data_IF_287620406871
#
_entry.id   IF_287620406871
#
_cell.length_a   1.000
_cell.length_b   1.000
_cell.length_c   1.000
_cell.angle_alpha   90.00
_cell.angle_beta   90.00
_cell.angle_gamma   90.00
#
_symmetry.space_group_name_H-M   'P 1'
#
loop_
_entity.id
_entity.type
_entity.pdbx_description
1 polymer ?
#
# COMPACT_ATOMS: atom_id res chain seq x y z
N UNK A 1 5.93 1.26 21.13
CA UNK A 1 4.44 2.01 21.38
C UNK A 1 4.13 2.05 19.93
N UNK A 2 2.45 1.20 20.11
CA UNK A 2 1.68 1.74 19.07
C UNK A 2 0.91 2.70 18.84
N UNK A 3 1.38 3.84 18.49
CA UNK A 3 0.26 4.71 18.17
C UNK A 3 -0.70 4.83 17.42
N UNK A 4 -1.47 5.05 17.70
CA UNK A 4 -3.03 5.23 17.49
C UNK A 4 -3.30 6.94 16.90
N UNK A 5 -3.34 6.92 15.84
CA UNK A 5 -4.33 8.27 15.43
C UNK A 5 -5.38 8.04 14.59
N UNK A 6 -6.30 9.54 15.28
CA UNK A 6 -7.48 9.45 14.59
C UNK A 6 -7.42 10.33 13.37
N UNK A 7 -7.96 9.64 12.55
CA UNK A 7 -8.06 10.53 11.23
C UNK A 7 -8.95 11.73 11.40
N UNK A 8 -10.16 11.66 11.75
CA UNK A 8 -10.82 12.99 11.85
C UNK A 8 -11.09 13.00 13.63
N UNK A 9 -9.74 13.97 14.49
CA UNK A 9 -10.48 14.14 15.38
C UNK A 9 -11.65 15.05 16.21
N UNK A 10 -11.88 15.44 15.19
CA UNK A 10 -12.84 16.43 15.35
C UNK A 10 -14.01 15.74 15.59
N UNK A 11 -14.56 14.50 15.48
CA UNK A 11 -15.85 14.04 15.71
C UNK A 11 -15.38 13.74 17.28
N UNK A 12 -14.62 13.77 17.99
CA UNK A 12 -14.36 13.32 19.45
C UNK A 12 -15.34 14.40 20.15
N UNK A 13 -15.12 15.98 19.46
CA UNK A 13 -15.76 17.17 20.10
C UNK A 13 -17.20 16.42 20.51
N UNK A 14 -17.41 15.58 19.62
CA UNK A 14 -19.15 15.48 19.62
C UNK A 14 -19.39 14.26 20.94
N UNK A 15 -18.38 13.85 21.58
CA UNK A 15 -18.78 13.54 22.89
C UNK A 15 -19.12 13.98 23.87
N UNK A 16 -18.87 15.42 23.87
CA UNK A 16 -19.51 15.95 24.90
C UNK A 16 -20.53 16.53 24.56
N UNK A 17 -21.41 16.10 23.28
CA UNK A 17 -23.15 16.70 23.52
C UNK A 17 -24.09 15.23 23.54
N UNK A 18 -23.36 13.65 24.06
CA UNK A 18 -23.49 12.93 25.03
C UNK A 18 -24.21 13.13 26.18
N UNK A 19 -23.91 13.85 27.23
CA UNK A 19 -23.91 14.26 28.34
C UNK A 19 -25.11 15.23 28.41
N UNK A 20 -24.61 16.05 27.47
CA UNK A 20 -26.07 17.27 27.24
C UNK A 20 -27.39 16.70 26.86
N UNK A 21 -27.30 15.78 25.88
CA UNK A 21 -28.35 15.36 25.61
C UNK A 21 -29.33 13.71 26.20
N UNK A 22 -27.83 13.67 27.48
CA UNK A 22 -28.82 12.44 28.14
C UNK A 22 -29.12 13.17 29.51
N UNK A 23 -28.53 14.68 29.58
CA UNK A 23 -28.92 15.24 30.83
C UNK A 23 -30.36 16.20 30.17
N UNK A 24 -30.93 16.65 29.00
CA UNK A 24 -31.99 17.61 28.31
C UNK A 24 -33.17 16.04 28.70
N UNK A 25 -32.94 15.13 28.33
CA UNK A 25 -33.78 14.13 27.94
C UNK A 25 -33.70 13.80 29.12
N UNK A 26 -33.04 13.62 30.44
CA UNK A 26 -33.51 13.43 31.69
C UNK A 26 -35.20 14.90 32.15
N UNK A 27 -34.13 15.59 31.70
CA UNK A 27 -35.16 17.16 31.90
C UNK A 27 -36.61 16.75 31.29
N UNK A 28 -36.43 16.10 30.41
CA UNK A 28 -38.46 16.37 29.41
C UNK A 28 -39.00 14.93 30.20
N UNK A 29 -38.56 13.87 30.74
CA UNK A 29 -39.95 12.87 31.36
C UNK A 29 -39.96 12.27 29.93
N UNK A 30 -40.21 11.08 30.38
CA UNK A 30 -40.73 9.91 29.56
C UNK A 30 -41.96 10.81 28.63
N UNK A 31 -42.04 10.55 27.30
CA UNK A 31 -43.63 11.04 26.71
C UNK A 31 -44.31 9.69 27.02
N UNK A 32 -45.75 10.51 28.06
CA UNK A 32 -46.56 9.52 28.03
C UNK A 32 -47.17 9.45 26.61
N UNK A 33 -47.66 8.29 26.31
CA UNK A 33 -48.10 7.68 25.69
C UNK A 33 -49.78 7.37 26.11
N UNK A 34 -50.77 8.84 25.61
CA UNK A 34 -52.25 8.31 26.35
C UNK A 34 -52.99 7.97 24.96
N UNK A 35 -52.82 6.41 25.22
CA UNK A 35 -53.52 5.41 24.77
C UNK A 35 -55.03 5.22 25.17
N UNK A 36 -55.59 5.55 24.64
CA UNK A 36 -57.45 5.40 24.60
C UNK A 36 -57.69 4.39 24.60
N UNK A 37 -58.89 3.81 25.49
CA UNK A 37 -59.02 2.65 25.93
C UNK A 37 -58.04 1.51 26.43
N UNK A 38 -57.03 2.46 27.45
CA UNK A 38 -56.51 0.96 28.03
C UNK A 38 -57.09 0.28 29.10
N UNK A 39 -58.36 0.34 29.30
CA UNK A 39 -59.25 -0.43 30.97
C UNK A 39 -59.08 -1.81 30.55
N UNK A 40 -58.68 -2.75 29.48
CA UNK A 40 -58.79 -3.83 28.99
C UNK A 40 -57.32 -4.45 29.54
N UNK A 41 -56.22 -3.60 29.49
CA UNK A 41 -54.93 -3.97 29.45
C UNK A 41 -54.62 -3.57 30.69
N UNK A 42 -54.64 -2.96 31.57
CA UNK A 42 -54.78 -2.65 32.78
C UNK A 42 -54.08 -3.41 33.80
N UNK A 43 -52.91 -4.40 33.44
CA UNK A 43 -52.11 -5.13 34.58
C UNK A 43 -51.06 -4.24 35.16
N UNK A 44 -51.16 -3.84 36.17
CA UNK A 44 -50.21 -2.87 36.49
C UNK A 44 -48.30 -3.72 36.84
N UNK A 45 -47.91 -3.66 35.52
CA UNK A 45 -46.70 -4.20 35.30
C UNK A 45 -45.83 -2.95 35.95
N UNK A 46 -45.45 -3.14 37.11
CA UNK A 46 -44.55 -2.25 37.78
C UNK A 46 -42.99 -2.47 37.11
N UNK A 47 -42.72 -2.06 35.62
CA UNK A 47 -41.43 -2.13 35.23
C UNK A 47 -40.99 -0.99 36.22
N UNK A 48 -40.13 -1.47 37.11
CA UNK A 48 -39.17 -0.19 37.78
C UNK A 48 -38.48 0.47 36.39
N UNK A 49 -38.81 1.86 36.44
CA UNK A 49 -37.92 2.56 35.09
C UNK A 49 -36.61 2.38 35.52
N UNK A 50 -35.84 1.29 34.60
CA UNK A 50 -34.42 0.92 34.55
C UNK A 50 -34.19 1.84 33.89
N UNK A 51 -33.03 2.40 34.73
CA UNK A 51 -31.79 3.64 33.32
C UNK A 51 -30.89 2.87 32.71
N UNK A 52 -31.51 1.04 32.63
CA UNK A 52 -30.33 0.42 31.46
C UNK A 52 -30.65 0.84 30.00
N UNK A 53 -31.73 1.05 29.58
CA UNK A 53 -31.80 1.49 28.00
C UNK A 53 -31.41 2.84 27.98
N UNK A 54 -31.42 3.83 28.57
CA UNK A 54 -30.38 5.34 29.05
C UNK A 54 -29.28 5.18 28.49
N UNK A 55 -28.49 3.98 29.23
CA UNK A 55 -27.70 4.00 29.38
C UNK A 55 -26.60 3.17 28.15
N UNK A 56 -27.30 2.31 27.66
CA UNK A 56 -26.89 1.48 26.42
C UNK A 56 -27.37 2.19 25.25
N UNK A 57 -28.40 3.34 25.56
CA UNK A 57 -28.25 4.33 24.07
C UNK A 57 -26.84 5.43 24.43
N UNK A 58 -26.85 5.87 25.66
CA UNK A 58 -25.47 6.61 25.82
C UNK A 58 -24.30 6.07 25.51
N UNK A 59 -24.17 4.39 25.39
CA UNK A 59 -22.70 3.61 24.88
C UNK A 59 -22.97 3.64 23.81
N UNK A 60 -24.20 3.32 23.43
CA UNK A 60 -24.04 3.31 21.61
C UNK A 60 -23.70 4.50 21.07
N UNK A 61 -24.25 5.62 21.31
CA UNK A 61 -23.86 6.67 20.51
C UNK A 61 -21.97 6.78 20.66
N UNK A 62 -21.68 6.89 22.11
CA UNK A 62 -20.12 7.29 22.28
C UNK A 62 -19.53 6.49 21.45
N UNK A 63 -19.76 4.78 21.27
CA UNK A 63 -18.79 4.08 20.28
C UNK A 63 -19.05 4.66 18.90
N UNK A 64 -20.04 4.86 18.15
CA UNK A 64 -20.14 5.46 17.71
C UNK A 64 -19.67 6.52 16.96
N UNK A 65 -19.10 7.62 17.65
CA UNK A 65 -18.59 8.93 17.58
C UNK A 65 -17.64 8.26 17.80
N UNK A 66 -16.78 7.30 18.42
CA UNK A 66 -15.27 6.74 18.35
C UNK A 66 -15.18 5.83 16.88
N UNK A 67 -16.43 5.40 16.42
CA UNK A 67 -15.94 4.76 15.02
C UNK A 67 -15.87 5.98 13.87
N UNK A 68 -16.96 7.14 13.96
CA UNK A 68 -16.83 7.64 13.14
C UNK A 68 -15.15 8.56 13.15
N UNK A 69 -15.04 8.36 14.20
CA UNK A 69 -13.25 9.09 14.25
C UNK A 69 -11.97 8.44 13.68
N UNK A 70 -12.30 7.29 13.27
CA UNK A 70 -11.83 6.09 12.53
C UNK A 70 -10.75 5.83 13.20
N UNK A 71 -10.50 5.16 14.38
CA UNK A 71 -8.78 4.89 14.77
C UNK A 71 -8.01 4.07 13.66
N UNK A 72 -6.87 4.17 13.38
CA UNK A 72 -5.84 3.87 12.19
C UNK A 72 -4.75 3.69 13.01
N UNK A 73 -4.08 2.10 13.04
CA UNK A 73 -2.87 2.09 13.17
C UNK A 73 -2.10 2.84 12.50
N UNK A 74 -1.35 3.86 12.72
CA UNK A 74 -0.02 4.54 11.64
C UNK A 74 0.58 3.14 12.03
N UNK A 75 1.05 2.33 10.98
CA UNK A 75 1.81 1.50 10.82
C UNK A 75 2.96 3.01 10.37
N UNK A 76 3.70 3.47 10.95
CA UNK A 76 4.95 4.45 10.58
C UNK A 76 5.86 3.15 9.80
N UNK A 77 5.42 2.90 8.55
CA UNK A 77 6.26 3.03 7.21
C UNK A 77 7.26 3.51 7.66
N UNK A 78 8.72 3.84 8.11
CA UNK A 78 9.68 4.54 7.58
C UNK A 78 9.71 4.63 6.62
N UNK A 79 9.38 5.36 6.06
CA UNK A 79 9.95 5.83 4.75
C UNK A 79 11.15 6.74 5.07
N UNK A 80 11.94 5.58 5.63
CA UNK A 80 13.20 6.18 5.11
C UNK A 80 13.66 6.48 4.16
N UNK A 81 13.10 8.10 3.97
CA UNK A 81 13.90 8.94 2.95
C UNK A 81 15.32 9.24 3.08
N UNK A 82 15.94 7.39 2.06
CA UNK A 82 17.24 7.59 2.11
C UNK A 82 17.28 8.28 0.61
N UNK A 83 17.81 9.30 0.98
CA UNK A 83 18.24 9.71 -0.59
C UNK A 83 18.45 8.37 -1.41
N UNK A 84 17.34 7.82 -2.22
CA UNK A 84 17.94 7.03 -3.60
C UNK A 84 17.92 7.66 -4.92
N UNK A 85 18.33 7.00 -5.70
CA UNK A 85 18.66 7.17 -6.90
C UNK A 85 18.01 6.45 -7.98
N UNK A 86 17.03 6.83 -8.88
CA UNK A 86 16.67 6.31 -10.03
C UNK A 86 17.43 5.93 -10.60
N UNK A 87 17.54 4.43 -10.64
CA UNK A 87 18.40 3.86 -11.89
C UNK A 87 18.07 2.96 -13.01
N UNK A 88 18.16 3.22 -14.27
CA UNK A 88 17.65 2.32 -15.28
C UNK A 88 18.37 1.46 -15.88
N UNK A 89 18.72 0.31 -15.55
CA UNK A 89 19.47 -0.59 -16.69
C UNK A 89 18.86 -1.38 -18.10
N UNK A 90 20.16 -1.03 -18.66
CA UNK A 90 19.87 -1.20 -19.94
C UNK A 90 20.82 -2.28 -20.03
N UNK A 91 19.80 -3.57 -21.19
CA UNK A 91 20.75 -5.23 -21.01
C UNK A 91 20.62 -5.23 -22.26
N UNK A 92 21.54 -5.50 -22.69
CA UNK A 92 21.84 -6.34 -24.23
C UNK A 92 21.21 -7.46 -24.27
N UNK A 93 20.70 -8.11 -25.20
CA UNK A 93 20.05 -9.28 -25.87
C UNK A 93 20.31 -9.68 -26.50
N UNK A 94 21.27 -9.18 -27.57
CA UNK A 94 21.72 -9.47 -28.93
C UNK A 94 22.26 -10.72 -29.37
N UNK A 95 22.13 -11.00 -30.32
CA UNK A 95 23.12 -12.34 -30.68
C UNK A 95 24.70 -12.38 -30.43
N UNK A 96 25.28 -11.77 -30.03
CA UNK A 96 26.53 -11.04 -29.46
C UNK A 96 26.43 -12.12 -28.25
N UNK A 97 25.07 -11.76 -27.28
CA UNK A 97 25.56 -12.40 -25.63
C UNK A 97 25.16 -13.77 -25.50
N UNK A 98 25.01 -14.02 -26.69
CA UNK A 98 25.11 -16.10 -26.79
C UNK A 98 26.94 -16.50 -27.03
N UNK A 99 27.74 -15.61 -26.94
CA UNK A 99 29.05 -15.90 -26.61
C UNK A 99 29.15 -16.36 -25.52
N UNK A 100 30.13 -17.76 -25.22
CA UNK A 100 30.40 -18.65 -24.32
C UNK A 100 32.18 -17.96 -23.65
N UNK A 101 32.42 -17.02 -23.68
CA UNK A 101 33.64 -16.72 -23.54
C UNK A 101 33.70 -16.73 -22.12
N UNK A 102 32.74 -16.63 -20.68
CA UNK A 102 33.25 -16.62 -19.39
C UNK A 102 33.33 -18.23 -18.93
N UNK A 103 33.58 -18.39 -18.20
CA UNK A 103 33.82 -20.50 -17.06
C UNK A 103 33.51 -20.29 -15.79
N UNK A 104 32.53 -20.80 -15.31
CA UNK A 104 32.41 -20.36 -13.88
C UNK A 104 32.29 -22.12 -13.43
N UNK A 105 33.47 -22.48 -12.64
CA UNK A 105 33.10 -23.91 -11.70
C UNK A 105 33.73 -24.86 -13.04
N UNK A 106 34.26 -24.41 -13.95
CA UNK A 106 34.43 -25.26 -15.08
C UNK A 106 33.63 -25.77 -16.08
N UNK A 107 31.93 -24.57 -15.85
CA UNK A 107 30.92 -24.89 -16.97
C UNK A 107 31.19 -23.45 -17.67
N UNK A 108 31.10 -23.35 -18.91
CA UNK A 108 31.15 -22.33 -20.07
C UNK A 108 30.04 -21.70 -19.83
N UNK A 109 29.73 -20.51 -19.67
CA UNK A 109 28.44 -19.55 -19.90
C UNK A 109 28.36 -18.78 -20.94
N UNK A 110 27.43 -18.22 -21.19
CA UNK A 110 26.88 -17.52 -22.26
C UNK A 110 27.31 -16.04 -21.62
N UNK A 111 27.22 -14.78 -22.19
CA UNK A 111 27.33 -13.59 -21.35
C UNK A 111 26.23 -13.00 -20.34
N UNK A 112 25.01 -13.24 -21.03
CA UNK A 112 24.09 -12.89 -20.26
C UNK A 112 23.83 -13.43 -18.93
N UNK A 113 24.55 -14.92 -18.99
CA UNK A 113 24.25 -15.77 -18.09
C UNK A 113 24.94 -15.31 -16.98
N UNK A 114 26.43 -15.22 -17.47
CA UNK A 114 27.41 -14.65 -16.65
C UNK A 114 26.98 -13.27 -15.83
N UNK A 115 26.32 -12.13 -16.46
CA UNK A 115 25.65 -10.62 -16.19
C UNK A 115 24.85 -10.83 -15.06
N UNK A 116 23.84 -11.91 -15.10
CA UNK A 116 22.70 -11.96 -14.49
C UNK A 116 22.89 -12.17 -12.97
N UNK A 117 23.86 -12.58 -12.33
CA UNK A 117 24.37 -12.48 -10.97
C UNK A 117 24.65 -11.46 -10.57
N UNK A 118 25.53 -11.28 -11.72
CA UNK A 118 26.11 -9.54 -11.49
C UNK A 118 24.93 -8.43 -11.22
N UNK A 119 24.00 -8.46 -11.49
CA UNK A 119 22.99 -7.40 -11.89
C UNK A 119 22.46 -7.86 -10.36
N UNK A 120 21.60 -8.68 -9.95
CA UNK A 120 21.22 -9.10 -9.37
C UNK A 120 21.58 -8.75 -7.37
N UNK A 121 23.06 -9.19 -7.76
CA UNK A 121 23.72 -8.47 -6.25
C UNK A 121 24.07 -7.13 -6.55
N UNK A 122 24.20 -6.45 -7.67
CA UNK A 122 24.10 -4.92 -7.73
C UNK A 122 22.80 -3.93 -7.17
N UNK A 123 21.53 -5.00 -7.03
CA UNK A 123 20.28 -4.59 -6.85
C UNK A 123 20.25 -4.89 -5.54
N UNK A 124 20.54 -6.25 -4.62
CA UNK A 124 20.64 -6.58 -2.94
C UNK A 124 21.34 -5.47 -2.85
N UNK A 125 22.36 -4.43 -2.96
CA UNK A 125 23.03 -3.60 -2.50
C UNK A 125 22.42 -2.17 -2.76
N UNK A 126 21.87 -2.22 -3.20
CA UNK A 126 20.85 -1.13 -3.25
C UNK A 126 19.50 -0.55 -2.88
N UNK A 127 19.29 -0.98 -1.37
CA UNK A 127 18.08 -1.11 -0.87
C UNK A 127 17.26 0.04 -1.01
N UNK A 128 17.94 1.63 -1.59
CA UNK A 128 17.29 2.96 -0.87
C UNK A 128 16.97 2.92 -2.55
N UNK A 129 17.59 2.51 -3.51
CA UNK A 129 17.84 3.26 -4.96
C UNK A 129 16.35 2.29 -5.92
N UNK A 130 15.17 3.29 -6.77
CA UNK A 130 14.33 2.90 -7.79
C UNK A 130 15.31 2.23 -8.64
N UNK A 131 14.93 0.72 -9.37
CA UNK A 131 15.37 0.22 -10.05
C UNK A 131 14.98 0.37 -11.29
N UNK A 132 14.96 0.50 -12.21
CA UNK A 132 14.12 -0.35 -13.79
C UNK A 132 15.08 -0.61 -14.32
N UNK A 133 14.64 -1.50 -15.53
CA UNK A 133 15.20 -2.51 -16.55
C UNK A 133 14.54 -2.19 -17.85
N UNK A 134 15.08 -1.68 -18.99
CA UNK A 134 15.15 -1.95 -20.40
C UNK A 134 15.91 -2.74 -20.96
N UNK A 135 14.90 -3.61 -21.79
CA UNK A 135 16.20 -4.90 -22.85
C UNK A 135 16.15 -3.87 -23.81
N UNK A 136 17.24 -4.32 -24.36
CA UNK A 136 17.50 -4.13 -26.30
C UNK A 136 18.13 -4.81 -26.93
N UNK A 137 17.79 -5.43 -27.91
CA UNK A 137 18.02 -5.88 -29.24
C UNK A 137 18.10 -5.24 -30.43
N UNK A 138 17.10 -5.87 -31.36
CA UNK A 138 16.76 -5.15 -32.67
C UNK A 138 16.11 -3.73 -32.29
N UNK A 139 15.29 -3.71 -30.91
CA UNK A 139 14.51 -2.50 -30.24
C UNK A 139 14.82 -2.60 -29.01
N UNK A 140 14.11 -1.73 -28.22
CA UNK A 140 14.43 -1.50 -27.34
C UNK A 140 12.75 -1.69 -26.30
N UNK A 141 12.75 -2.11 -25.09
CA UNK A 141 11.28 -2.85 -23.95
C UNK A 141 11.66 -2.37 -22.83
N UNK A 142 10.47 -1.29 -22.20
CA UNK A 142 10.36 -1.42 -21.01
C UNK A 142 10.22 -3.19 -19.80
N UNK A 143 11.44 -3.77 -19.49
CA UNK A 143 10.46 -4.77 -18.89
C UNK A 143 10.21 -4.54 -17.69
N UNK A 144 10.85 -3.72 -16.75
CA UNK A 144 10.61 -3.26 -15.15
C UNK A 144 10.09 -1.76 -15.41
N UNK A 145 9.33 -1.13 -15.27
CA UNK A 145 9.20 0.64 -14.96
C UNK A 145 10.59 0.64 -13.21
N UNK A 146 10.74 1.63 -12.78
CA UNK A 146 11.20 2.13 -11.95
C UNK A 146 10.35 1.17 -10.36
N UNK A 147 11.38 0.98 -9.63
CA UNK A 147 10.41 0.19 -8.79
C UNK A 147 11.04 0.39 -7.42
N UNK A 148 10.53 0.15 -6.64
CA UNK A 148 11.53 -0.44 -5.04
C UNK A 148 11.35 -1.97 -4.63
N UNK A 149 10.43 -2.67 -5.26
CA UNK A 149 10.73 -4.06 -5.46
C UNK A 149 11.92 -5.14 -5.98
N UNK A 150 12.66 -4.80 -5.30
CA UNK A 150 13.71 -5.82 -5.72
C UNK A 150 13.61 -7.51 -6.18
N UNK A 151 12.78 -8.06 -4.83
CA UNK A 151 12.40 -9.13 -5.34
C UNK A 151 11.77 -9.24 -6.04
N UNK A 152 10.95 -8.36 -6.93
CA UNK A 152 9.91 -8.79 -8.28
C UNK A 152 11.25 -8.15 -9.20
N UNK A 153 11.86 -7.89 -9.19
CA UNK A 153 12.73 -7.21 -10.58
C UNK A 153 13.65 -8.30 -10.29
N UNK A 154 14.00 -8.75 -9.23
CA UNK A 154 15.08 -10.12 -9.68
C UNK A 154 14.51 -11.37 -10.43
N UNK A 155 13.00 -11.71 -10.01
CA UNK A 155 12.61 -12.63 -10.46
C UNK A 155 12.04 -12.11 -12.25
N UNK A 156 12.00 -11.22 -12.38
CA UNK A 156 11.60 -10.98 -13.94
C UNK A 156 13.06 -11.25 -14.36
N UNK A 157 14.21 -11.13 -13.65
CA UNK A 157 15.39 -10.89 -14.53
C UNK A 157 15.99 -12.03 -14.78
N UNK A 158 15.80 -13.48 -14.03
CA UNK A 158 15.46 -14.75 -13.87
C UNK A 158 14.84 -15.37 -15.26
N UNK A 159 13.67 -14.61 -15.29
CA UNK A 159 13.23 -14.62 -16.89
C UNK A 159 13.65 -14.53 -18.36
N UNK A 160 14.60 -13.66 -18.42
CA UNK A 160 14.97 -12.68 -19.46
C UNK A 160 15.95 -13.76 -20.37
N UNK A 161 15.68 -14.28 -21.45
CA UNK A 161 16.03 -14.77 -22.35
C UNK A 161 16.91 -13.94 -23.83
N UNK A 162 18.06 -14.38 -23.99
CA UNK A 162 18.19 -14.21 -25.54
C UNK A 162 16.99 -14.59 -26.79
N UNK A 163 16.83 -13.71 -27.44
CA UNK A 163 15.67 -13.92 -28.76
C UNK A 163 14.09 -13.86 -28.56
N UNK A 164 13.86 -13.25 -27.06
CA UNK A 164 13.05 -12.24 -26.56
C UNK A 164 12.73 -11.32 -27.71
N UNK A 165 13.65 -10.85 -28.19
CA UNK A 165 13.19 -9.59 -29.17
C UNK A 165 14.08 -9.87 -30.53
N UNK A 166 13.09 -9.38 -31.37
CA UNK A 166 14.16 -9.25 -32.80
C UNK A 166 15.52 -8.98 -32.64
N UNK A 167 16.34 -10.13 -33.67
CA UNK A 167 18.27 -9.93 -33.81
C UNK A 167 18.29 -8.31 -34.12
N UNK A 168 19.29 -8.08 -33.67
CA UNK A 168 20.08 -6.61 -33.67
C UNK A 168 20.71 -6.08 -32.24
N UNK A 169 20.87 -4.66 -32.46
CA UNK A 169 21.89 -4.40 -31.80
C UNK A 169 21.41 -2.25 -31.58
N UNK A 170 20.19 -2.20 -31.14
CA UNK A 170 19.36 -0.79 -31.20
C UNK A 170 20.13 -0.04 -29.83
N UNK A 171 21.41 0.20 -29.56
CA UNK A 171 21.89 0.77 -28.82
C UNK A 171 21.32 2.28 -28.18
N UNK A 172 20.92 2.48 -29.36
CA UNK A 172 20.38 4.35 -29.29
C UNK A 172 19.11 4.31 -28.63
N UNK A 173 18.02 2.95 -28.74
CA UNK A 173 16.94 2.76 -28.77
C UNK A 173 16.83 2.67 -27.17
N UNK A 174 17.80 1.54 -26.68
CA UNK A 174 18.21 1.58 -25.07
C UNK A 174 18.55 2.25 -24.57
N UNK A 175 19.35 3.64 -24.68
CA UNK A 175 19.65 4.59 -23.82
C UNK A 175 18.68 5.36 -24.45
N UNK A 176 17.71 5.75 -25.28
CA UNK A 176 16.20 6.63 -25.41
C UNK A 176 15.12 6.38 -24.85
N UNK A 177 15.10 5.15 -24.37
CA UNK A 177 13.77 4.61 -23.63
C UNK A 177 14.29 4.74 -22.26
N UNK A 178 15.33 4.10 -22.20
CA UNK A 178 15.93 4.37 -20.58
C UNK A 178 16.39 5.74 -20.00
N UNK A 179 16.29 7.01 -20.96
CA UNK A 179 16.61 8.28 -20.25
C UNK A 179 14.91 8.78 -20.08
N UNK A 180 14.20 8.37 -21.27
CA UNK A 180 12.47 8.98 -21.08
C UNK A 180 11.84 8.12 -19.74
N UNK A 181 12.40 7.27 -19.51
CA UNK A 181 11.59 6.81 -18.56
C UNK A 181 12.19 7.44 -17.54
N UNK A 182 13.48 7.80 -17.21
CA UNK A 182 13.81 8.56 -16.24
C UNK A 182 13.39 9.79 -15.98
N UNK A 183 13.26 10.59 -17.25
CA UNK A 183 12.90 11.81 -17.16
C UNK A 183 11.08 11.73 -16.60
N UNK A 184 10.24 10.93 -17.06
CA UNK A 184 9.01 10.71 -16.78
C UNK A 184 8.70 10.29 -15.40
N UNK A 185 9.75 9.57 -14.36
CA UNK A 185 9.70 9.43 -13.41
C UNK A 185 10.13 10.76 -12.27
N UNK A 186 10.47 11.72 -12.59
CA UNK A 186 10.96 13.17 -12.05
C UNK A 186 9.72 14.08 -12.00
N UNK A 187 8.69 13.58 -12.88
CA UNK A 187 7.34 14.64 -13.02
C UNK A 187 6.25 13.66 -11.78
#
# INVERSE_FOLDING_TARGET
MHDVAFQYPWWLLALLCVPLVSWLRWRRGLPALIVPYAAAWWRPVLVPATRLPAILMGAGLALLIVALARPQKMEIGSEVRQEGYDLMLAIDLSGSMLAEDFEQGGVRLNRLQAIKPVIQAFIEKRPADRIGVVLFSGRAYTMAPLTFDHDWLAKQLERVRIGMIEDGTAIGDGLGVSLTRLEQAKR
#
